data_IF_581799023746
#
_entry.id   IF_581799023746
#
_cell.length_a   1.000
_cell.length_b   1.000
_cell.length_c   1.000
_cell.angle_alpha   90.00
_cell.angle_beta   90.00
_cell.angle_gamma   90.00
#
_symmetry.space_group_name_H-M   'P 1'
#
loop_
_entity.id
_entity.type
_entity.pdbx_description
1 polymer ?
#
# COMPACT_ATOMS: atom_id res chain seq x y z
N UNK A 1 -39.91 -4.76 -18.92
CA UNK A 1 -39.39 -4.21 -18.14
C UNK A 1 -38.42 -5.15 -16.58
N UNK A 2 -37.19 -5.40 -16.79
CA UNK A 2 -37.01 -5.81 -15.81
C UNK A 2 -36.77 -5.20 -14.62
N UNK A 3 -37.43 -5.08 -13.02
CA UNK A 3 -37.34 -4.37 -11.80
C UNK A 3 -36.53 -5.18 -11.48
N UNK A 4 -35.07 -4.14 -11.90
CA UNK A 4 -34.08 -4.84 -10.43
C UNK A 4 -33.90 -4.27 -9.17
N UNK A 5 -34.21 -5.23 -8.47
CA UNK A 5 -34.14 -4.61 -6.75
C UNK A 5 -33.02 -3.45 -6.56
N UNK A 6 -32.80 -2.70 -5.67
CA UNK A 6 -32.01 -1.87 -5.39
C UNK A 6 -31.09 -2.69 -4.22
N UNK A 7 -30.00 -3.53 -4.29
CA UNK A 7 -29.55 -4.01 -3.62
C UNK A 7 -28.56 -3.16 -2.79
N UNK A 8 -28.45 -2.51 -1.70
CA UNK A 8 -27.97 -1.70 -1.32
C UNK A 8 -26.07 -1.64 -1.72
N UNK A 9 -25.41 -0.80 -2.40
CA UNK A 9 -24.03 -0.91 -2.60
C UNK A 9 -23.45 -1.19 -1.31
N UNK A 10 -22.54 -2.48 -1.08
CA UNK A 10 -21.81 -2.66 -0.47
C UNK A 10 -20.23 -2.10 -0.58
N UNK A 11 -19.65 -1.45 0.09
CA UNK A 11 -18.38 -0.94 0.16
C UNK A 11 -17.33 -1.80 0.95
N UNK A 12 -16.11 -2.40 0.63
CA UNK A 12 -15.08 -2.63 1.19
C UNK A 12 -13.42 -2.11 0.71
N UNK A 13 -12.70 -2.20 1.87
CA UNK A 13 -11.19 -1.86 1.57
C UNK A 13 -10.21 -3.00 1.84
N UNK A 14 -9.85 -2.63 0.73
CA UNK A 14 -8.54 -3.23 0.17
C UNK A 14 -7.39 -3.34 0.91
N UNK A 15 -6.52 -4.13 1.40
CA UNK A 15 -5.44 -4.16 2.20
C UNK A 15 -4.27 -4.60 1.28
N UNK A 16 -3.77 -4.28 0.74
CA UNK A 16 -1.90 -4.92 -0.21
C UNK A 16 -0.60 -5.19 0.57
N UNK A 17 0.13 -5.67 -0.28
CA UNK A 17 1.47 -5.65 0.28
C UNK A 17 2.10 -3.96 -0.44
N UNK A 18 3.05 -4.09 -0.15
CA UNK A 18 4.35 -3.08 -1.01
C UNK A 18 4.36 -3.17 -2.53
N UNK A 19 3.60 -4.42 -3.25
CA UNK A 19 3.77 -4.52 -4.55
C UNK A 19 2.23 -4.30 -4.90
N UNK A 20 1.11 -4.11 -4.65
CA UNK A 20 -0.19 -3.44 -4.67
C UNK A 20 -0.76 -5.35 -4.52
N UNK A 21 -0.27 -6.36 -3.78
CA UNK A 21 -1.28 -7.58 -4.12
C UNK A 21 -1.97 -7.65 -3.05
N UNK A 22 -3.76 -7.86 -3.69
CA UNK A 22 -4.52 -8.09 -2.34
C UNK A 22 -4.40 -8.97 -1.35
N UNK A 23 -4.11 -8.92 0.32
CA UNK A 23 -3.72 -9.22 1.76
C UNK A 23 -5.02 -9.97 2.60
N UNK A 24 -5.63 -8.54 2.04
CA UNK A 24 -7.40 -8.59 3.02
C UNK A 24 -7.87 -7.90 2.30
N UNK A 25 -9.70 -8.13 2.36
CA UNK A 25 -10.54 -7.22 2.42
C UNK A 25 -11.14 -7.28 3.63
N UNK A 26 -11.63 -6.00 3.70
CA UNK A 26 -12.62 -4.98 5.01
C UNK A 26 -13.43 -4.48 4.75
N UNK A 27 -14.65 -4.74 5.76
CA UNK A 27 -16.06 -3.69 5.66
C UNK A 27 -16.07 -2.72 5.62
N UNK A 28 -16.61 -1.78 5.74
CA UNK A 28 -16.71 -0.52 6.29
C UNK A 28 -16.71 -0.15 8.06
N UNK A 29 -17.10 -2.02 8.68
CA UNK A 29 -16.48 -1.68 9.85
C UNK A 29 -15.28 -2.24 10.42
N UNK A 30 -14.22 -2.02 9.55
CA UNK A 30 -12.81 -3.01 9.63
C UNK A 30 -12.95 -4.29 9.56
N UNK A 31 -14.37 -5.10 9.97
CA UNK A 31 -14.00 -6.63 10.16
C UNK A 31 -13.52 -6.93 8.72
N UNK A 32 -12.31 -8.02 8.89
CA UNK A 32 -11.89 -8.96 7.46
C UNK A 32 -13.21 -9.64 7.06
N UNK A 33 -13.44 -9.55 5.70
CA UNK A 33 -14.62 -10.42 5.43
C UNK A 33 -13.68 -11.19 4.10
N UNK A 34 -12.57 -11.04 3.43
CA UNK A 34 -11.37 -12.12 2.64
C UNK A 34 -10.26 -11.95 3.61
N UNK A 35 -9.10 -13.31 3.11
CA UNK A 35 -8.01 -12.92 3.31
C UNK A 35 -6.86 -13.92 2.54
N UNK A 36 -5.92 -13.69 2.51
CA UNK A 36 -4.87 -14.64 1.83
C UNK A 36 -3.53 -14.66 2.01
N UNK A 37 -2.94 -16.09 2.64
CA UNK A 37 -1.33 -16.52 2.34
C UNK A 37 -1.17 -16.61 1.22
N UNK A 38 -0.04 -16.07 0.87
CA UNK A 38 0.70 -16.49 -0.70
C UNK A 38 2.11 -17.13 0.04
N UNK A 39 2.37 -17.80 -1.00
CA UNK A 39 3.80 -18.06 -1.51
C UNK A 39 4.85 -16.89 -2.36
N UNK A 40 5.46 -16.86 -2.78
CA UNK A 40 6.36 -15.56 -2.91
C UNK A 40 6.14 -15.76 -4.26
N UNK A 41 5.87 -16.50 -5.51
CA UNK A 41 5.47 -16.56 -6.70
C UNK A 41 3.76 -15.85 -6.79
N UNK A 42 3.04 -15.41 -5.72
CA UNK A 42 1.33 -15.43 -5.39
C UNK A 42 0.71 -16.64 -5.76
N UNK A 43 1.08 -17.60 -5.67
CA UNK A 43 0.45 -18.97 -5.19
C UNK A 43 -0.37 -18.69 -3.67
N UNK A 44 -1.64 -18.74 -3.65
CA UNK A 44 -2.25 -18.60 -2.57
C UNK A 44 -2.36 -20.20 -1.85
N UNK A 45 -2.12 -20.23 -1.13
CA UNK A 45 -1.55 -20.99 -0.17
C UNK A 45 -3.30 -21.63 1.22
N UNK A 46 -3.87 -20.62 1.62
CA UNK A 46 -4.81 -20.65 2.16
C UNK A 46 -5.22 -19.06 2.17
N UNK A 47 -6.75 -19.27 1.84
CA UNK A 47 -7.62 -18.41 1.58
C UNK A 47 -8.78 -18.44 3.06
N UNK A 48 -9.27 -17.33 3.81
CA UNK A 48 -10.35 -16.93 4.71
C UNK A 48 -11.23 -16.57 3.79
N UNK A 49 -12.30 -16.71 3.48
CA UNK A 49 -13.62 -16.21 2.69
C UNK A 49 -14.83 -16.59 3.82
N UNK A 50 -15.26 -15.00 3.81
CA UNK A 50 -16.90 -15.01 4.86
C UNK A 50 -17.51 -14.76 3.63
N UNK A 51 -17.75 -15.52 2.77
CA UNK A 51 -18.70 -15.50 1.94
C UNK A 51 -18.14 -14.58 0.32
N UNK A 52 -16.85 -14.10 0.28
CA UNK A 52 -16.96 -13.20 -0.57
C UNK A 52 -15.97 -13.97 -1.65
N UNK A 53 -15.81 -14.08 -3.06
CA UNK A 53 -14.95 -14.41 -3.43
C UNK A 53 -14.11 -12.98 -4.27
N UNK A 54 -13.13 -13.12 -4.11
CA UNK A 54 -12.10 -12.17 -4.56
C UNK A 54 -10.78 -12.57 -5.50
N UNK A 55 -11.18 -12.46 -6.90
CA UNK A 55 -9.95 -13.05 -7.93
C UNK A 55 -9.09 -12.36 -8.16
N UNK A 56 -8.82 -10.87 -7.38
CA UNK A 56 -7.19 -10.32 -7.59
C UNK A 56 -6.36 -10.95 -7.21
N UNK A 57 -4.95 -10.64 -8.11
CA UNK A 57 -3.81 -11.48 -7.37
C UNK A 57 -3.02 -10.49 -7.71
N UNK A 58 -1.93 -11.07 -8.14
CA UNK A 58 -0.42 -9.59 -8.54
C UNK A 58 -0.98 -8.68 -9.32
N UNK A 59 -0.39 -7.75 -9.70
CA UNK A 59 -0.97 -6.31 -10.34
C UNK A 59 -1.11 -7.25 -12.22
N UNK A 60 -2.51 -6.67 -12.35
CA UNK A 60 -2.94 -7.33 -13.73
C UNK A 60 -3.77 -8.67 -13.79
N UNK A 61 -3.56 -9.26 -12.44
CA UNK A 61 -4.02 -10.53 -12.92
C UNK A 61 -5.29 -11.14 -12.30
N UNK A 62 -5.66 -11.92 -12.83
CA UNK A 62 -7.22 -12.33 -12.83
C UNK A 62 -7.33 -13.57 -12.33
N UNK A 63 -7.59 -14.22 -10.97
CA UNK A 63 -7.65 -15.89 -10.74
C UNK A 63 -8.62 -16.82 -11.41
N UNK A 64 -8.62 -17.36 -12.70
CA UNK A 64 -9.67 -17.77 -13.38
C UNK A 64 -9.93 -19.12 -12.85
N UNK A 65 -11.13 -19.37 -12.42
CA UNK A 65 -11.07 -20.52 -11.18
C UNK A 65 -11.43 -21.56 -12.27
N UNK A 66 -11.99 -21.46 -12.71
CA UNK A 66 -11.79 -23.07 -13.81
C UNK A 66 -10.57 -23.92 -14.33
N UNK A 67 -10.02 -22.68 -14.36
CA UNK A 67 -8.11 -23.83 -15.25
C UNK A 67 -7.33 -23.66 -13.77
N UNK A 68 -7.86 -22.86 -12.80
CA UNK A 68 -6.81 -22.47 -11.42
C UNK A 68 -5.53 -21.60 -11.96
N UNK A 69 -5.34 -21.09 -12.89
CA UNK A 69 -4.25 -19.92 -13.42
C UNK A 69 -4.70 -18.48 -13.83
N UNK A 70 -4.13 -17.80 -13.72
CA UNK A 70 -4.04 -16.53 -12.89
C UNK A 70 -4.08 -16.07 -14.65
N UNK A 71 -4.82 -15.44 -15.20
CA UNK A 71 -5.37 -14.43 -16.45
C UNK A 71 -4.27 -13.36 -16.16
N UNK A 72 -3.38 -12.72 -17.16
CA UNK A 72 -2.56 -11.42 -16.81
C UNK A 72 -2.61 -10.93 -18.36
N UNK A 73 -4.21 -10.71 -18.55
CA UNK A 73 -4.28 -9.81 -19.86
C UNK A 73 -3.66 -10.59 -21.44
N UNK A 74 -2.17 -10.44 -21.73
CA UNK A 74 -1.78 -10.89 -23.02
C UNK A 74 -1.48 -12.48 -22.56
N UNK A 75 -1.21 -13.09 -21.56
CA UNK A 75 -0.88 -14.19 -21.08
C UNK A 75 -1.26 -14.83 -19.30
N UNK A 76 -1.49 -16.69 -19.56
CA UNK A 76 -1.59 -17.17 -18.42
C UNK A 76 -0.73 -17.68 -17.66
N UNK A 77 -0.97 -17.10 -16.42
CA UNK A 77 0.41 -17.46 -15.43
C UNK A 77 -0.12 -18.27 -14.93
N UNK A 78 0.80 -19.55 -14.73
CA UNK A 78 0.82 -20.75 -13.61
C UNK A 78 0.78 -20.57 -12.18
N UNK A 79 0.52 -20.15 -11.23
CA UNK A 79 1.12 -20.17 -9.76
C UNK A 79 1.81 -20.95 -9.11
N UNK A 80 1.00 -22.49 -9.50
CA UNK A 80 2.23 -23.86 -9.36
C UNK A 80 3.73 -23.59 -9.84
N UNK A 81 3.62 -23.42 -10.68
CA UNK A 81 5.01 -23.47 -11.37
C UNK A 81 5.82 -22.20 -11.21
N UNK A 82 5.45 -20.82 -10.87
CA UNK A 82 5.75 -19.45 -11.20
C UNK A 82 6.21 -18.96 -12.66
N UNK A 83 5.37 -19.25 -13.39
CA UNK A 83 5.91 -18.68 -14.56
C UNK A 83 4.52 -18.58 -16.00
N UNK A 84 4.86 -17.76 -17.15
CA UNK A 84 3.80 -17.74 -17.84
C UNK A 84 3.83 -19.20 -18.64
N UNK A 85 2.85 -19.47 -19.21
CA UNK A 85 2.57 -21.06 -20.14
C UNK A 85 2.65 -20.95 -21.87
N UNK A 86 2.67 -19.35 -21.93
CA UNK A 86 3.21 -18.53 -23.71
C UNK A 86 4.04 -18.22 -23.65
N UNK A 87 4.78 -18.18 -24.57
CA UNK A 87 6.15 -17.14 -25.12
C UNK A 87 5.65 -15.55 -24.73
N UNK A 88 6.11 -15.05 -24.52
CA UNK A 88 6.15 -13.29 -24.45
C UNK A 88 5.74 -12.82 -25.73
N UNK A 89 4.53 -12.29 -25.98
CA UNK A 89 4.26 -12.14 -27.37
C UNK A 89 5.02 -10.72 -28.08
N UNK A 90 6.09 -10.12 -26.99
CA UNK A 90 7.02 -8.81 -27.30
C UNK A 90 8.23 -9.61 -27.44
N UNK A 91 8.91 -11.21 -27.65
CA UNK A 91 10.09 -11.92 -27.60
C UNK A 91 11.03 -11.48 -26.90
N UNK A 92 12.10 -10.89 -27.13
CA UNK A 92 13.50 -10.57 -26.52
C UNK A 92 13.10 -8.94 -25.59
N UNK A 93 12.30 -8.47 -26.49
CA UNK A 93 11.94 -6.84 -25.26
C UNK A 93 11.03 -7.19 -24.49
N UNK A 94 10.57 -8.39 -23.90
CA UNK A 94 10.36 -8.67 -22.55
C UNK A 94 11.32 -9.61 -21.61
N UNK A 95 12.17 -9.71 -22.25
CA UNK A 95 13.60 -10.96 -21.36
C UNK A 95 13.79 -11.89 -22.52
N UNK A 96 14.69 -12.28 -21.78
CA UNK A 96 15.56 -13.60 -22.54
C UNK A 96 14.83 -15.06 -22.31
N UNK A 97 14.21 -14.54 -21.06
CA UNK A 97 13.42 -15.90 -20.54
C UNK A 97 12.05 -15.79 -21.10
N UNK A 98 11.43 -15.81 -22.47
CA UNK A 98 10.03 -15.85 -22.85
C UNK A 98 9.00 -16.59 -22.11
N UNK A 99 9.51 -17.05 -21.18
CA UNK A 99 7.83 -18.20 -19.92
C UNK A 99 8.29 -17.08 -18.58
N UNK A 100 9.19 -16.42 -18.53
CA UNK A 100 9.59 -15.98 -16.92
C UNK A 100 8.11 -15.00 -16.39
N UNK A 101 7.91 -14.71 -15.69
CA UNK A 101 7.47 -13.72 -14.89
C UNK A 101 8.04 -12.02 -14.69
N UNK A 102 8.84 -12.58 -13.61
CA UNK A 102 9.46 -11.50 -13.44
C UNK A 102 11.11 -12.18 -13.25
N UNK A 103 12.50 -10.99 -12.82
CA UNK A 103 13.38 -11.54 -12.34
C UNK A 103 13.41 -11.51 -10.77
N UNK A 104 12.83 -10.94 -10.00
CA UNK A 104 12.52 -10.73 -8.68
C UNK A 104 10.69 -10.80 -8.42
N UNK A 105 10.02 -11.52 -7.90
CA UNK A 105 8.47 -11.32 -7.82
C UNK A 105 8.82 -11.16 -6.12
N UNK A 106 9.39 -10.37 -5.44
CA UNK A 106 9.19 -9.48 -4.16
C UNK A 106 9.65 -7.45 -4.63
N UNK A 107 10.20 -7.41 -5.65
CA UNK A 107 10.48 -6.45 -6.29
C UNK A 107 10.03 -6.32 -7.33
N UNK A 108 9.46 -6.84 -8.22
CA UNK A 108 9.37 -6.58 -9.86
C UNK A 108 8.05 -7.01 -10.20
N UNK A 109 7.35 -6.27 -11.10
CA UNK A 109 5.92 -7.15 -11.32
C UNK A 109 5.58 -6.70 -13.04
N UNK A 110 4.93 -7.46 -13.46
CA UNK A 110 4.53 -7.41 -15.14
C UNK A 110 3.10 -7.11 -15.21
N UNK A 111 2.50 -5.81 -15.23
CA UNK A 111 1.33 -5.50 -14.97
C UNK A 111 0.28 -6.15 -16.19
N UNK A 112 0.77 -6.18 -17.21
CA UNK A 112 0.61 -6.07 -18.61
C UNK A 112 0.96 -7.64 -19.00
N UNK A 113 1.86 -8.55 -18.45
CA UNK A 113 1.98 -9.68 -19.16
C UNK A 113 2.57 -9.79 -20.64
N UNK A 114 3.73 -8.42 -20.15
CA UNK A 114 4.63 -8.66 -21.26
C UNK A 114 5.74 -7.76 -21.18
N UNK A 115 6.05 -6.91 -20.10
CA UNK A 115 7.78 -6.22 -19.58
C UNK A 115 7.30 -6.32 -17.97
N UNK A 116 8.07 -7.33 -17.73
CA UNK A 116 8.08 -6.77 -15.97
C UNK A 116 8.86 -5.14 -15.96
N UNK A 117 9.18 -4.64 -14.61
CA UNK A 117 9.43 -3.21 -14.05
C UNK A 117 9.18 -3.59 -12.75
N UNK A 118 10.48 -3.15 -12.24
CA UNK A 118 10.93 -3.10 -10.98
C UNK A 118 10.13 -1.81 -10.11
N UNK A 119 9.38 -2.39 -9.17
CA UNK A 119 8.39 -0.86 -8.11
C UNK A 119 10.17 -1.17 -7.05
N UNK A 120 10.78 0.00 -7.52
CA UNK A 120 11.82 0.91 -6.90
C UNK A 120 11.11 1.52 -5.66
N UNK A 121 11.90 1.11 -4.41
CA UNK A 121 11.48 2.23 -3.47
C UNK A 121 12.06 3.37 -3.32
N UNK A 122 11.40 4.22 -3.45
CA UNK A 122 12.61 5.70 -3.15
C UNK A 122 12.95 5.60 -1.51
N UNK A 123 14.04 6.20 -1.91
CA UNK A 123 15.21 6.52 -0.46
C UNK A 123 14.64 7.21 0.25
N UNK A 124 14.59 6.76 1.37
CA UNK A 124 14.26 7.43 2.39
C UNK A 124 15.32 8.82 2.96
N UNK A 125 15.09 9.60 3.34
CA UNK A 125 15.60 10.79 3.79
C UNK A 125 15.42 10.71 5.54
N UNK A 126 16.31 10.82 5.90
CA UNK A 126 16.31 11.70 7.78
C UNK A 126 15.61 13.42 7.43
N UNK A 127 14.55 13.97 7.56
CA UNK A 127 14.36 15.08 7.43
C UNK A 127 15.16 15.68 8.31
N UNK A 128 16.46 15.68 8.83
CA UNK A 128 16.93 16.22 10.45
C UNK A 128 16.16 16.13 11.47
N UNK A 129 16.85 16.25 12.74
CA UNK A 129 16.70 16.43 14.13
C UNK A 129 15.12 17.51 14.34
N UNK A 130 14.85 18.03 12.80
CA UNK A 130 13.45 19.08 13.08
C UNK A 130 12.04 18.47 13.72
N UNK A 131 12.25 17.02 12.99
CA UNK A 131 11.19 16.15 13.71
C UNK A 131 11.60 15.27 15.36
N UNK A 132 12.80 15.10 15.24
CA UNK A 132 13.19 14.11 16.56
C UNK A 132 12.65 15.33 17.82
N UNK A 133 11.88 14.42 18.53
CA UNK A 133 12.02 15.30 19.80
C UNK A 133 13.01 15.14 20.65
N UNK A 134 13.73 16.01 21.26
CA UNK A 134 14.98 16.38 22.50
C UNK A 134 14.50 15.61 23.42
N UNK A 135 15.59 14.18 23.87
CA UNK A 135 15.35 13.42 24.98
C UNK A 135 15.51 13.86 26.31
N UNK A 136 16.14 14.84 26.24
CA UNK A 136 15.71 16.01 27.94
C UNK A 136 14.00 16.52 28.06
N UNK A 137 13.52 16.62 27.47
CA UNK A 137 12.21 17.36 27.34
C UNK A 137 10.66 16.11 27.85
N UNK A 138 10.09 16.53 28.73
CA UNK A 138 9.05 15.57 28.95
C UNK A 138 8.11 16.08 27.73
N UNK A 139 7.74 14.77 27.75
CA UNK A 139 6.42 14.56 26.47
C UNK A 139 5.48 15.72 26.32
N UNK A 140 5.04 16.03 27.13
CA UNK A 140 3.88 17.16 27.44
C UNK A 140 4.60 18.69 26.77
N UNK A 141 5.54 18.87 27.11
CA UNK A 141 6.33 20.43 26.77
C UNK A 141 6.63 20.02 25.15
N UNK A 142 7.18 18.58 25.01
CA UNK A 142 7.11 18.71 23.08
C UNK A 142 5.92 19.01 22.59
N UNK A 143 5.06 18.01 23.14
CA UNK A 143 3.25 18.69 22.60
C UNK A 143 3.27 20.24 22.90
N UNK A 144 3.75 20.68 23.60
CA UNK A 144 3.49 22.03 23.82
C UNK A 144 4.70 22.72 22.26
N UNK A 145 5.71 22.36 22.46
CA UNK A 145 6.23 22.98 21.66
C UNK A 145 6.03 23.22 20.06
N UNK A 146 5.12 22.19 19.61
CA UNK A 146 4.54 21.79 18.39
C UNK A 146 3.30 23.04 18.25
N UNK A 147 3.04 23.57 19.24
CA UNK A 147 1.98 24.63 18.50
C UNK A 147 2.21 25.68 17.54
N UNK A 148 3.77 26.09 17.59
CA UNK A 148 4.46 26.94 16.92
C UNK A 148 5.57 26.33 16.34
N UNK A 149 5.97 25.38 16.56
CA UNK A 149 6.93 24.49 15.92
C UNK A 149 6.80 23.70 15.63
N UNK A 150 8.08 22.84 15.01
CA UNK A 150 7.24 21.58 14.20
C UNK A 150 6.77 20.62 14.51
N UNK A 151 6.53 20.08 13.41
CA UNK A 151 5.86 18.75 14.28
C UNK A 151 6.98 17.56 14.48
N UNK A 152 6.48 17.11 16.10
CA UNK A 152 7.32 15.47 16.78
C UNK A 152 7.10 14.50 16.43
N UNK A 153 7.93 13.53 16.17
CA UNK A 153 7.28 11.86 16.33
C UNK A 153 7.89 12.06 18.01
N UNK A 154 6.89 10.40 18.76
CA UNK A 154 7.35 10.22 19.86
C UNK A 154 8.94 9.52 19.84
N UNK A 155 9.59 9.18 20.91
CA UNK A 155 10.76 8.73 21.52
C UNK A 155 11.04 6.76 20.57
N UNK A 156 9.48 6.59 20.84
CA UNK A 156 9.38 5.03 20.44
C UNK A 156 9.29 4.51 18.98
N UNK A 157 8.83 5.45 18.33
CA UNK A 157 8.80 5.05 16.73
C UNK A 157 9.85 4.77 15.82
N UNK A 158 9.72 3.86 15.53
CA UNK A 158 10.75 3.71 14.44
C UNK A 158 10.25 4.36 12.98
N UNK A 159 10.98 5.12 12.54
CA UNK A 159 10.28 7.00 11.74
C UNK A 159 10.37 6.19 10.47
N UNK A 160 11.85 5.41 10.26
CA UNK A 160 12.00 4.78 8.92
C UNK A 160 10.76 4.08 8.05
N UNK A 161 10.63 3.18 9.41
CA UNK A 161 9.43 2.14 8.89
C UNK A 161 8.59 2.39 8.92
N UNK A 162 7.81 3.40 9.72
CA UNK A 162 6.53 3.86 9.88
C UNK A 162 5.85 4.97 8.28
N UNK A 163 6.90 5.78 7.62
CA UNK A 163 7.43 6.32 6.65
C UNK A 163 7.46 5.53 5.73
N UNK A 164 7.73 4.77 5.11
CA UNK A 164 7.80 3.59 4.34
C UNK A 164 6.27 2.77 4.47
N UNK A 165 5.34 2.79 5.44
CA UNK A 165 4.54 2.10 5.79
C UNK A 165 3.10 2.80 5.10
N UNK A 166 3.32 4.26 5.48
CA UNK A 166 2.32 5.33 5.21
C UNK A 166 2.46 6.02 3.05
N UNK A 167 4.09 5.68 2.87
CA UNK A 167 3.98 5.77 1.08
C UNK A 167 3.56 4.70 0.80
N UNK A 168 3.69 3.53 1.17
CA UNK A 168 3.69 2.37 0.27
C UNK A 168 1.68 1.99 0.95
N UNK A 169 1.47 2.15 1.98
CA UNK A 169 0.04 1.89 1.86
C UNK A 169 -1.05 3.46 2.33
N UNK A 170 -0.65 4.57 2.40
CA UNK A 170 -1.73 5.45 2.66
C UNK A 170 -2.13 6.25 1.45
N UNK A 171 -3.21 6.98 1.63
CA UNK A 171 -4.31 7.02 0.76
C UNK A 171 -3.86 8.41 0.33
N UNK A 172 -3.84 8.54 -1.62
CA UNK A 172 -3.46 9.82 -1.36
C UNK A 172 -4.40 11.20 -1.71
N UNK A 173 -3.30 11.87 -1.30
CA UNK A 173 -4.62 13.61 -0.95
C UNK A 173 -5.27 13.95 -2.39
N UNK A 174 -6.35 14.89 -1.96
CA UNK A 174 -7.45 15.39 -3.03
C UNK A 174 -7.06 16.51 -3.65
N UNK A 175 -5.60 17.48 -3.47
CA UNK A 175 -5.27 18.49 -3.46
C UNK A 175 -4.17 18.36 -4.73
N UNK A 176 -4.12 17.57 -5.57
CA UNK A 176 -3.02 16.71 -6.48
C UNK A 176 -2.00 17.01 -6.06
N UNK A 177 -1.17 17.10 -4.59
CA UNK A 177 0.17 17.04 -4.32
C UNK A 177 0.77 15.41 -3.92
N UNK A 178 1.74 15.01 -4.40
CA UNK A 178 2.17 13.49 -4.16
C UNK A 178 2.67 13.15 -2.67
N UNK A 179 1.34 13.60 -2.02
CA UNK A 179 1.63 13.13 -0.97
C UNK A 179 0.71 12.28 -0.42
N UNK A 180 0.88 11.02 0.31
CA UNK A 180 0.06 10.01 1.09
C UNK A 180 0.17 10.37 2.38
N UNK A 181 -1.26 10.19 2.96
CA UNK A 181 -1.58 10.32 4.41
C UNK A 181 -2.53 8.79 4.93
N UNK A 182 -2.17 8.46 6.33
CA UNK A 182 -2.66 7.36 6.87
C UNK A 182 -2.88 8.00 8.52
N UNK A 183 -3.87 7.19 8.77
CA UNK A 183 -4.39 6.68 10.35
C UNK A 183 -3.84 5.76 11.09
N UNK A 184 -2.79 5.95 11.40
CA UNK A 184 -1.71 4.94 12.49
C UNK A 184 -2.70 4.35 13.62
N UNK A 185 -3.99 4.57 14.02
CA UNK A 185 -4.61 4.01 15.08
C UNK A 185 -3.92 4.14 16.90
N UNK A 186 -2.54 4.65 16.16
CA UNK A 186 -2.06 5.23 17.86
C UNK A 186 -1.42 6.56 17.97
N UNK A 187 -0.90 6.80 18.76
CA UNK A 187 -0.01 7.86 18.75
C UNK A 187 1.59 7.87 18.13
N UNK A 188 1.45 8.61 17.76
CA UNK A 188 3.11 8.61 16.79
C UNK A 188 3.88 9.86 17.15
N UNK A 189 3.14 10.52 17.53
CA UNK A 189 3.67 12.06 17.30
C UNK A 189 2.87 13.36 18.12
N UNK A 190 3.45 14.59 17.90
CA UNK A 190 2.42 15.40 18.11
C UNK A 190 2.93 16.76 17.00
N UNK A 191 1.33 17.45 16.70
CA UNK A 191 1.13 18.22 15.82
C UNK A 191 0.27 19.31 16.11
N UNK A 192 0.69 20.65 16.41
CA UNK A 192 -0.21 21.66 16.26
C UNK A 192 -0.79 22.19 17.91
N UNK A 193 0.13 21.43 18.38
CA UNK A 193 0.20 21.35 20.16
C UNK A 193 -0.76 20.22 20.77
N UNK A 194 -0.66 19.36 19.85
CA UNK A 194 -1.51 17.96 20.25
C UNK A 194 -1.19 16.69 19.66
N UNK A 195 -1.37 15.79 20.57
CA UNK A 195 -0.87 14.41 20.43
C UNK A 195 -1.46 14.09 18.87
N UNK A 196 -0.91 13.49 18.12
CA UNK A 196 -0.94 13.10 16.57
C UNK A 196 -1.16 11.38 16.79
N UNK A 197 -1.96 10.62 15.88
CA UNK A 197 -2.09 9.30 15.46
C UNK A 197 -2.43 9.26 13.87
N UNK A 198 -1.92 10.57 13.08
CA UNK A 198 -2.26 10.95 11.80
C UNK A 198 -0.73 11.67 10.80
N UNK A 199 -0.39 11.02 9.63
CA UNK A 199 0.67 11.01 9.11
C UNK A 199 0.76 11.98 7.92
N UNK A 200 1.81 12.26 7.68
CA UNK A 200 1.43 12.64 5.55
C UNK A 200 3.15 12.73 5.52
N UNK A 201 3.17 11.84 4.26
CA UNK A 201 5.15 11.29 3.52
C UNK A 201 4.61 12.15 2.12
N UNK A 202 5.83 12.12 2.09
CA UNK A 202 5.67 13.43 0.51
C UNK A 202 7.00 12.19 -0.38
N UNK A 203 7.00 12.29 -1.47
CA UNK A 203 7.08 11.35 -2.41
C UNK A 203 8.25 13.00 -3.22
N UNK A 204 9.42 13.19 -2.88
CA UNK A 204 10.08 14.38 -4.01
C UNK A 204 11.43 13.88 -4.45
N UNK A 205 11.67 13.87 -5.51
CA UNK A 205 12.88 13.70 -6.22
C UNK A 205 13.09 12.27 -5.73
N UNK A 206 12.61 11.22 -5.61
CA UNK A 206 12.91 9.70 -5.78
C UNK A 206 13.42 9.51 -4.22
N UNK A 207 13.07 10.45 -3.36
CA UNK A 207 13.03 10.99 -1.76
C UNK A 207 12.11 10.70 -0.71
N UNK A 208 11.50 9.64 -0.01
CA UNK A 208 10.86 10.37 1.16
C UNK A 208 10.97 10.32 2.20
N UNK A 209 10.01 11.78 2.65
CA UNK A 209 9.71 11.93 4.14
C UNK A 209 8.63 12.25 4.68
N UNK A 210 8.34 12.19 5.94
CA UNK A 210 7.05 12.49 6.31
C UNK A 210 7.24 13.33 7.79
N UNK A 211 5.89 13.83 8.05
CA UNK A 211 5.62 14.14 9.73
C UNK A 211 4.25 14.19 10.09
N UNK A 212 3.93 13.85 11.30
CA UNK A 212 2.76 13.85 12.41
C UNK A 212 2.03 15.13 11.72
N UNK A 213 1.00 14.86 11.25
CA UNK A 213 -0.13 15.92 11.17
C UNK A 213 -1.47 16.16 12.11
N UNK A 214 -1.86 17.53 12.01
CA UNK A 214 -3.30 17.14 12.97
C UNK A 214 -4.21 16.67 12.20
N UNK A 215 -5.43 16.21 12.76
CA UNK A 215 -6.84 16.04 12.49
C UNK A 215 -7.02 16.86 11.00
N UNK A 216 -7.42 18.00 11.58
CA UNK A 216 -7.38 18.99 10.99
C UNK A 216 -6.44 19.05 9.46
N UNK A 217 -5.48 19.04 9.59
CA UNK A 217 -4.92 18.98 8.24
C UNK A 217 -5.56 17.79 7.61
N UNK A 218 -5.38 16.07 8.02
CA UNK A 218 -5.70 15.29 7.78
C UNK A 218 -7.16 15.58 6.80
N UNK A 219 -7.78 16.20 7.54
CA UNK A 219 -9.14 16.39 6.76
C UNK A 219 -9.15 17.37 5.52
N UNK A 220 -8.53 18.12 5.60
CA UNK A 220 -8.02 19.55 4.47
C UNK A 220 -7.54 18.22 3.42
N UNK A 221 -6.75 17.46 3.71
CA UNK A 221 -6.15 16.54 2.47
C UNK A 221 -6.56 15.56 1.90
N UNK A 222 -8.19 15.15 2.73
CA UNK A 222 -8.80 14.07 2.19
C UNK A 222 -10.22 14.67 1.66
N UNK A 223 -10.39 15.71 2.19
CA UNK A 223 -12.05 16.16 1.53
C UNK A 223 -11.67 16.97 0.26
N UNK A 224 -12.66 16.53 -0.26
CA UNK A 224 -12.82 16.95 -1.85
C UNK A 224 -13.89 18.41 -1.89
#
# INVERSE_FOLDING_TARGET
MLCGRETAARVYHYVCDHLGTPLELRDVRGRVVWSAMLRSYGQVLHADTAGINQPLRFQGQYHDAESGLYYNRHRYYDPGVGRYLSPDPVGLDGGLNQYAYVPNPLTWVDPLGLKCREIEQPEWKNHGYKHFPPKSKSWKDIVKSTNTGPAKYTHDVDIKTLEYDVFNTGMVVTNGKPWKVKDIGQVIGASEGKESQWMRVELSANTIHGHPISRDELRRLTTQ
#
